data_IF_998555757457
#
_entry.id   IF_998555757457
#
_cell.length_a   1.000
_cell.length_b   1.000
_cell.length_c   1.000
_cell.angle_alpha   90.00
_cell.angle_beta   90.00
_cell.angle_gamma   90.00
#
_symmetry.space_group_name_H-M   'P 1'
#
loop_
_entity.id
_entity.type
_entity.pdbx_description
1 polymer ?
#
# COMPACT_ATOMS: atom_id res chain seq x y z
N UNK A 1 -14.03 23.56 121.82
CA UNK A 1 -13.20 22.65 121.55
C UNK A 1 -13.56 20.97 120.91
N UNK A 2 -14.51 21.12 119.77
CA UNK A 2 -13.55 20.87 118.69
C UNK A 2 -13.13 19.28 118.82
N UNK A 3 -13.70 18.95 117.69
CA UNK A 3 -13.27 17.29 117.31
C UNK A 3 -14.18 16.20 117.97
N UNK A 4 -14.35 15.00 117.33
CA UNK A 4 -14.70 14.56 115.60
C UNK A 4 -15.73 13.60 115.63
N UNK A 5 -16.71 14.24 114.88
CA UNK A 5 -17.95 13.37 114.50
C UNK A 5 -17.95 12.94 113.41
N UNK A 6 -17.01 12.18 112.76
CA UNK A 6 -17.14 11.45 111.48
C UNK A 6 -17.78 9.82 111.08
N UNK A 7 -19.43 10.48 111.57
CA UNK A 7 -20.03 9.30 111.22
C UNK A 7 -19.79 8.96 109.60
N UNK A 8 -19.55 7.80 109.26
CA UNK A 8 -19.41 7.46 107.53
C UNK A 8 -20.68 7.22 107.27
N UNK A 9 -20.94 8.01 106.37
CA UNK A 9 -22.47 8.37 105.66
C UNK A 9 -21.80 7.31 104.91
N UNK A 10 -23.52 6.27 104.86
CA UNK A 10 -23.36 4.75 104.27
C UNK A 10 -22.93 4.98 103.17
N UNK A 11 -22.19 4.21 102.46
CA UNK A 11 -21.35 4.93 101.08
C UNK A 11 -23.18 4.25 100.13
N UNK A 12 -23.93 4.19 100.21
CA UNK A 12 -25.66 4.39 99.57
C UNK A 12 -25.82 5.67 99.28
N UNK A 13 -26.20 6.40 100.47
CA UNK A 13 -26.52 8.18 100.33
C UNK A 13 -25.30 9.04 100.03
N UNK A 14 -24.22 8.28 99.10
CA UNK A 14 -22.45 9.22 98.49
C UNK A 14 -23.45 9.01 97.23
N UNK A 15 -23.86 10.98 96.67
CA UNK A 15 -24.00 10.41 95.07
C UNK A 15 -22.75 10.15 94.00
N UNK A 16 -21.61 10.02 94.68
CA UNK A 16 -20.83 9.76 93.38
C UNK A 16 -20.48 7.76 93.43
N UNK A 17 -21.58 7.35 94.61
CA UNK A 17 -22.07 5.90 93.97
C UNK A 17 -22.65 5.76 92.97
N UNK A 18 -24.16 6.60 93.37
CA UNK A 18 -25.27 6.18 92.29
C UNK A 18 -24.68 6.44 90.89
N UNK A 19 -23.41 7.40 90.72
CA UNK A 19 -23.14 8.12 89.67
C UNK A 19 -22.47 6.65 89.00
N UNK A 20 -21.53 6.45 89.51
CA UNK A 20 -20.65 5.07 89.41
C UNK A 20 -21.49 3.83 88.69
N UNK A 21 -22.86 3.31 89.68
CA UNK A 21 -23.27 2.48 89.56
C UNK A 21 -24.01 3.07 87.92
N UNK A 22 -24.77 4.39 87.67
CA UNK A 22 -25.35 4.08 86.69
C UNK A 22 -24.36 4.76 85.55
N UNK A 23 -23.28 4.88 85.61
CA UNK A 23 -22.12 4.97 83.96
C UNK A 23 -21.21 3.03 84.19
N UNK A 24 -21.94 2.77 85.17
CA UNK A 24 -21.55 0.79 85.18
C UNK A 24 -22.52 0.20 83.95
N UNK A 25 -23.82 0.87 84.24
CA UNK A 25 -25.04 0.65 83.55
C UNK A 25 -25.01 0.57 82.39
N UNK A 26 -24.60 1.96 82.07
CA UNK A 26 -24.60 2.99 80.82
C UNK A 26 -23.76 1.65 79.82
N UNK A 27 -22.12 1.93 80.09
CA UNK A 27 -20.84 0.90 79.80
C UNK A 27 -21.60 -0.75 79.52
N UNK A 28 -22.37 -1.14 80.38
CA UNK A 28 -22.63 -2.91 80.53
C UNK A 28 -23.62 -2.55 79.22
N UNK A 29 -24.89 -1.64 79.22
CA UNK A 29 -25.60 -1.36 77.67
C UNK A 29 -24.54 -1.10 76.47
N UNK A 30 -23.91 -0.26 76.60
CA UNK A 30 -23.32 -0.17 75.44
C UNK A 30 -22.31 -1.18 75.32
N UNK A 31 -21.44 -1.67 75.68
CA UNK A 31 -21.07 -2.49 75.36
C UNK A 31 -22.29 -3.96 74.51
N UNK A 32 -23.26 -4.24 75.34
CA UNK A 32 -24.15 -5.15 75.00
C UNK A 32 -25.00 -4.56 73.58
N UNK A 33 -24.98 -3.22 73.33
CA UNK A 33 -25.00 -2.96 72.40
C UNK A 33 -24.33 -2.90 71.09
N UNK A 34 -23.27 -3.32 71.47
CA UNK A 34 -22.03 -3.83 70.26
C UNK A 34 -21.37 -2.37 70.48
N UNK A 35 -21.71 -1.57 70.13
CA UNK A 35 -21.07 0.11 69.99
C UNK A 35 -19.47 0.18 69.62
N UNK A 36 -18.40 -0.58 70.52
CA UNK A 36 -17.21 -0.13 69.86
C UNK A 36 -17.11 -1.59 68.66
N UNK A 37 -17.96 -2.67 68.06
CA UNK A 37 -17.83 -3.32 67.69
C UNK A 37 -18.58 -3.13 66.45
N UNK A 38 -19.27 -1.85 66.45
CA UNK A 38 -20.00 -1.49 64.91
C UNK A 38 -19.23 -0.48 64.63
N UNK A 39 -18.23 0.53 65.42
CA UNK A 39 -17.22 1.25 64.95
C UNK A 39 -16.17 0.68 64.12
N UNK A 40 -15.34 -0.17 65.33
CA UNK A 40 -14.51 -1.54 64.40
C UNK A 40 -15.18 -1.95 62.92
N UNK A 41 -16.20 -2.22 62.85
CA UNK A 41 -16.89 -3.02 61.79
C UNK A 41 -16.74 -1.19 60.56
N UNK A 42 -17.20 -0.32 60.88
CA UNK A 42 -17.34 0.66 59.81
C UNK A 42 -15.25 0.85 59.47
N UNK A 43 -14.95 0.78 60.20
CA UNK A 43 -13.42 1.38 59.64
C UNK A 43 -12.92 -0.05 59.24
N UNK A 44 -13.19 -1.23 59.53
CA UNK A 44 -12.75 -2.52 58.43
C UNK A 44 -13.52 -1.90 57.19
N UNK A 45 -14.96 -1.85 57.11
CA UNK A 45 -15.50 -2.18 55.70
C UNK A 45 -14.95 -0.77 54.80
N UNK A 46 -14.24 0.52 55.77
CA UNK A 46 -13.72 1.61 55.23
C UNK A 46 -12.36 1.11 54.78
N UNK A 47 -11.52 0.26 55.39
CA UNK A 47 -10.36 -0.04 54.75
C UNK A 47 -10.26 -1.24 53.89
N UNK A 48 -11.61 -1.76 54.03
CA UNK A 48 -11.40 -2.72 52.89
C UNK A 48 -12.19 -2.38 51.45
N UNK A 49 -13.10 -1.49 51.21
CA UNK A 49 -13.31 -0.55 50.26
C UNK A 49 -12.29 0.39 49.30
N UNK A 50 -11.37 0.94 50.60
CA UNK A 50 -9.81 1.64 49.72
C UNK A 50 -8.91 0.54 49.53
N UNK A 51 -8.77 -0.69 50.21
CA UNK A 51 -7.78 -1.46 49.49
C UNK A 51 -8.25 -2.01 48.12
N UNK A 52 -9.85 -2.27 47.94
CA UNK A 52 -10.74 -2.62 46.78
C UNK A 52 -10.61 -1.75 45.48
N UNK A 53 -10.35 -0.59 45.98
CA UNK A 53 -10.24 0.98 44.95
C UNK A 53 -8.78 0.70 44.86
N UNK A 54 -7.89 0.46 45.63
CA UNK A 54 -6.54 0.45 44.87
C UNK A 54 -5.89 -0.21 43.98
N UNK A 55 -6.71 -1.40 44.21
CA UNK A 55 -6.36 -2.57 43.41
C UNK A 55 -6.72 -2.47 42.47
N UNK A 56 -8.08 -1.76 42.23
CA UNK A 56 -8.48 -1.37 40.68
C UNK A 56 -7.94 -0.89 40.14
N UNK A 57 -7.59 0.09 40.67
CA UNK A 57 -6.74 1.42 39.86
C UNK A 57 -5.51 0.81 39.51
N UNK A 58 -4.44 -0.38 40.21
CA UNK A 58 -3.46 -0.72 39.87
C UNK A 58 -3.67 -1.95 38.86
N UNK A 59 -4.96 -2.61 38.26
CA UNK A 59 -5.11 -3.16 37.73
C UNK A 59 -5.96 -2.43 36.61
N UNK A 60 -6.08 -1.62 36.49
CA UNK A 60 -6.67 -0.45 35.18
C UNK A 60 -5.57 0.04 34.93
N UNK A 61 -4.46 0.80 35.48
CA UNK A 61 -2.89 1.28 35.48
C UNK A 61 -2.27 -0.03 33.91
N UNK A 62 -2.53 -1.23 34.77
CA UNK A 62 -1.40 -2.54 34.16
C UNK A 62 -2.05 -2.54 32.93
N UNK A 63 -3.44 -2.89 32.88
CA UNK A 63 -4.78 -2.71 31.46
C UNK A 63 -4.30 -1.72 30.80
N UNK A 64 -3.83 -0.61 30.86
CA UNK A 64 -3.93 0.52 30.28
C UNK A 64 -1.98 0.70 29.65
N UNK A 65 -1.27 0.61 30.70
CA UNK A 65 0.00 -0.11 30.03
C UNK A 65 0.19 -1.38 29.00
N UNK A 66 -0.78 -1.95 29.28
CA UNK A 66 -0.76 -2.72 28.59
C UNK A 66 -0.76 -2.39 26.99
N UNK A 67 -2.36 -2.22 27.10
CA UNK A 67 -2.87 -1.71 25.67
C UNK A 67 -1.91 -0.57 25.24
N UNK A 68 -1.48 0.48 25.83
CA UNK A 68 -0.17 1.39 25.17
C UNK A 68 0.91 0.64 24.93
N UNK A 69 1.44 -0.24 25.27
CA UNK A 69 2.36 -0.91 24.36
C UNK A 69 1.92 -1.89 23.45
N UNK A 70 0.70 -2.42 23.32
CA UNK A 70 0.01 -3.02 22.14
C UNK A 70 -0.15 -1.89 21.33
N UNK A 71 -0.55 -1.10 21.16
CA UNK A 71 -0.81 0.23 20.18
C UNK A 71 0.79 0.45 19.94
N UNK A 72 1.87 0.77 20.63
CA UNK A 72 3.02 0.82 19.90
C UNK A 72 3.63 -0.14 18.96
N UNK A 73 3.58 -1.36 19.49
CA UNK A 73 3.59 -2.44 18.22
C UNK A 73 2.80 -2.33 17.20
N UNK A 74 1.45 -2.19 17.13
CA UNK A 74 0.58 -2.09 15.95
C UNK A 74 0.94 -1.28 15.52
N UNK A 75 1.92 0.42 15.81
CA UNK A 75 1.66 1.63 15.05
C UNK A 75 2.98 1.36 14.03
N UNK A 76 4.02 0.92 15.11
CA UNK A 76 5.59 0.42 14.63
C UNK A 76 5.69 -0.71 13.45
N UNK A 77 4.57 -1.80 13.43
CA UNK A 77 4.34 -2.58 12.65
C UNK A 77 3.30 -2.31 11.02
N UNK A 78 2.47 -1.27 11.30
CA UNK A 78 1.95 -0.36 10.22
C UNK A 78 3.18 0.64 9.68
N UNK A 79 3.81 1.28 10.07
CA UNK A 79 4.87 1.98 9.44
C UNK A 79 5.79 1.28 8.73
N UNK A 80 6.30 0.17 9.55
CA UNK A 80 6.80 -0.72 8.68
C UNK A 80 6.23 -1.44 7.40
N UNK A 81 5.11 -1.82 7.36
CA UNK A 81 4.43 -2.10 6.35
C UNK A 81 3.91 -0.96 5.45
N UNK A 82 3.90 -0.29 5.72
CA UNK A 82 3.55 0.95 4.68
C UNK A 82 4.88 1.12 4.38
N UNK A 83 6.01 1.43 4.53
CA UNK A 83 7.63 1.78 3.69
C UNK A 83 8.01 0.67 3.46
N UNK A 84 7.60 -0.37 3.43
CA UNK A 84 7.68 -1.58 2.81
C UNK A 84 6.85 -1.41 1.63
N UNK A 85 5.56 -1.55 1.11
CA UNK A 85 4.77 -0.98 0.18
C UNK A 85 5.28 -0.04 -0.57
N UNK A 86 5.58 1.13 -0.26
CA UNK A 86 6.31 1.80 -0.81
C UNK A 86 7.73 1.47 -1.97
N UNK A 87 8.21 0.46 -1.17
CA UNK A 87 9.63 0.32 -1.63
C UNK A 87 8.95 -0.36 -2.50
N UNK A 88 8.14 -1.70 -2.67
CA UNK A 88 7.81 -2.77 -3.35
C UNK A 88 7.16 -1.96 -4.62
N UNK A 89 6.27 -1.00 -4.47
CA UNK A 89 5.59 -0.28 -5.46
C UNK A 89 6.57 0.54 -6.33
N UNK A 90 7.81 0.90 -5.34
CA UNK A 90 8.64 1.79 -6.65
C UNK A 90 9.65 0.65 -7.13
N UNK A 91 9.88 -0.24 -6.99
CA UNK A 91 10.84 -1.68 -7.52
C UNK A 91 9.46 -1.85 -8.59
N UNK A 92 8.11 -1.97 -8.56
CA UNK A 92 7.64 -2.82 -9.10
C UNK A 92 7.65 -1.43 -10.19
N UNK A 93 7.06 -0.65 -9.95
CA UNK A 93 7.50 1.18 -10.94
C UNK A 93 8.48 0.76 -12.15
N UNK A 94 9.61 0.88 -11.10
CA UNK A 94 11.34 0.53 -12.03
C UNK A 94 10.89 -0.22 -13.25
N UNK A 95 10.66 -1.28 -12.56
CA UNK A 95 10.87 -2.58 -13.46
C UNK A 95 9.83 -3.08 -14.83
N UNK A 96 8.71 -2.18 -14.38
CA UNK A 96 7.82 -1.87 -15.57
C UNK A 96 7.95 -0.82 -16.62
N UNK A 97 9.04 0.49 -16.08
CA UNK A 97 9.09 1.09 -16.72
C UNK A 97 10.59 0.83 -17.54
N UNK A 98 11.41 0.12 -17.35
CA UNK A 98 12.70 -1.09 -17.55
C UNK A 98 11.74 -1.68 -18.78
N UNK A 99 11.27 -2.44 -18.64
CA UNK A 99 10.27 -3.62 -19.37
C UNK A 99 9.68 -2.69 -20.64
N UNK A 100 8.84 -1.50 -20.28
CA UNK A 100 7.96 -0.56 -21.52
C UNK A 100 9.11 -0.01 -21.71
N UNK A 101 10.29 0.09 -21.38
CA UNK A 101 11.50 0.73 -22.61
C UNK A 101 11.92 -0.18 -23.45
N UNK A 102 12.17 -1.29 -22.96
CA UNK A 102 12.55 -1.99 -23.63
C UNK A 102 11.64 -3.09 -24.86
N UNK A 103 10.50 -2.96 -24.59
CA UNK A 103 9.57 -3.10 -25.55
C UNK A 103 9.32 -2.09 -26.49
N UNK A 104 9.75 -0.83 -26.12
CA UNK A 104 8.73 0.26 -26.87
C UNK A 104 10.30 0.08 -27.97
N UNK A 105 11.76 -0.05 -27.58
CA UNK A 105 12.87 0.43 -28.19
C UNK A 105 12.52 -0.84 -29.48
N UNK A 106 12.15 -2.19 -29.27
CA UNK A 106 11.73 -3.27 -30.00
C UNK A 106 10.87 -3.19 -31.18
N UNK A 107 9.78 -2.35 -30.73
CA UNK A 107 8.98 -1.93 -31.53
C UNK A 107 9.10 -0.92 -32.14
N UNK A 108 9.74 0.09 -31.99
CA UNK A 108 10.39 1.42 -32.79
C UNK A 108 11.38 0.75 -33.88
N UNK A 109 12.30 -0.22 -33.55
CA UNK A 109 13.60 -1.11 -34.34
C UNK A 109 12.82 -2.29 -35.53
N UNK A 110 11.73 -2.71 -35.29
CA UNK A 110 10.97 -3.07 -36.21
C UNK A 110 10.07 -2.22 -36.80
N UNK A 111 9.27 -1.63 -36.35
CA UNK A 111 8.69 -0.18 -37.16
C UNK A 111 9.84 0.31 -38.04
N UNK A 112 11.14 0.36 -38.04
CA UNK A 112 11.88 1.20 -38.66
C UNK A 112 12.38 0.83 -39.86
N UNK A 113 12.78 -0.92 -39.56
CA UNK A 113 12.76 -1.65 -40.63
C UNK A 113 11.96 -2.40 -41.26
N UNK A 114 10.44 -1.80 -40.96
CA UNK A 114 9.65 -2.53 -42.06
C UNK A 114 9.24 -0.71 -42.85
N UNK A 115 9.96 0.38 -42.23
CA UNK A 115 9.76 1.36 -43.50
C UNK A 115 10.36 1.03 -44.03
N UNK A 116 11.87 0.57 -43.89
CA UNK A 116 13.05 1.09 -44.86
C UNK A 116 12.74 -0.02 -45.70
N UNK A 117 12.13 -1.08 -45.53
CA UNK A 117 11.92 -2.78 -46.33
C UNK A 117 10.69 -1.46 -47.67
N UNK A 118 9.71 -1.14 -47.08
CA UNK A 118 8.68 -0.06 -47.81
C UNK A 118 9.13 0.93 -48.90
N UNK A 119 10.40 1.61 -48.37
CA UNK A 119 11.29 2.42 -48.78
C UNK A 119 12.01 1.71 -49.90
N UNK A 120 12.95 0.86 -49.83
CA UNK A 120 13.26 -0.01 -51.19
C UNK A 120 13.01 -0.76 -51.41
N UNK A 121 12.00 -1.15 -51.51
CA UNK A 121 10.37 -1.60 -52.53
C UNK A 121 10.11 -0.36 -53.13
N UNK A 122 9.57 0.55 -52.85
CA UNK A 122 9.13 1.79 -53.95
C UNK A 122 10.46 2.36 -54.66
N UNK A 123 11.67 2.39 -53.85
CA UNK A 123 12.26 2.42 -54.85
C UNK A 123 13.04 1.75 -56.11
N UNK A 124 13.03 0.56 -55.95
CA UNK A 124 13.05 -0.45 -56.65
C UNK A 124 12.10 -0.50 -57.84
N UNK A 125 10.72 -0.18 -57.28
CA UNK A 125 9.52 -0.37 -58.49
C UNK A 125 9.35 1.00 -59.00
N UNK A 126 9.67 2.36 -58.56
CA UNK A 126 10.03 3.38 -59.37
C UNK A 126 11.19 3.38 -60.62
N UNK A 127 12.48 3.03 -60.21
CA UNK A 127 13.30 2.72 -61.23
C UNK A 127 12.65 1.95 -62.32
N UNK A 128 12.12 0.45 -61.96
CA UNK A 128 11.70 -0.01 -62.95
C UNK A 128 10.62 0.37 -63.57
N UNK A 129 9.55 0.85 -63.44
CA UNK A 129 8.83 2.20 -63.86
C UNK A 129 9.48 3.24 -65.22
N UNK A 130 10.59 3.71 -64.17
CA UNK A 130 11.23 4.55 -65.32
C UNK A 130 11.96 3.66 -66.48
N UNK A 131 12.53 2.34 -66.25
CA UNK A 131 12.98 1.80 -66.93
C UNK A 131 12.35 1.40 -68.34
N UNK A 132 10.61 1.12 -67.35
CA UNK A 132 10.15 0.65 -68.59
C UNK A 132 9.58 1.76 -69.45
N UNK A 133 8.92 3.12 -69.13
CA UNK A 133 8.65 4.24 -70.09
C UNK A 133 9.78 4.64 -70.74
N UNK A 134 10.89 4.23 -70.72
CA UNK A 134 12.06 4.63 -71.51
C UNK A 134 12.23 3.43 -72.58
N UNK A 135 11.76 2.49 -72.40
CA UNK A 135 11.71 0.97 -73.49
C UNK A 135 10.56 1.27 -74.18
N UNK A 136 9.19 1.92 -73.79
CA UNK A 136 8.16 2.53 -74.43
C UNK A 136 8.30 3.39 -75.31
N UNK A 137 9.09 4.36 -74.53
CA UNK A 137 9.35 5.54 -75.83
C UNK A 137 10.56 5.29 -76.86
N UNK A 138 11.17 4.38 -76.50
CA UNK A 138 12.54 4.17 -77.67
C UNK A 138 11.73 3.27 -78.83
N UNK A 139 11.01 2.07 -78.16
CA UNK A 139 10.06 1.13 -79.07
C UNK A 139 8.85 2.30 -80.40
N UNK A 140 8.23 3.10 -79.13
CA UNK A 140 7.44 4.16 -80.52
C UNK A 140 8.50 4.98 -81.28
N UNK A 141 9.37 5.43 -80.93
CA UNK A 141 10.34 6.26 -82.06
C UNK A 141 10.79 5.17 -82.66
N UNK A 142 11.54 4.00 -82.25
CA UNK A 142 12.00 3.05 -83.42
C UNK A 142 10.88 3.04 -84.45
N UNK A 143 9.45 2.30 -84.30
CA UNK A 143 8.18 2.43 -85.04
C UNK A 143 8.04 3.41 -85.98
N UNK A 144 8.31 4.72 -85.36
CA UNK A 144 7.88 6.23 -86.13
C UNK A 144 9.16 5.96 -87.42
N UNK A 145 10.16 5.47 -86.33
CA UNK A 145 11.80 5.80 -87.97
C UNK A 145 11.29 5.03 -88.95
N UNK A 146 10.87 3.22 -88.65
CA UNK A 146 10.64 2.23 -89.35
C UNK A 146 9.40 3.00 -90.59
N UNK A 147 8.18 3.56 -89.87
CA UNK A 147 7.47 3.79 -90.75
C UNK A 147 7.56 4.67 -91.54
N UNK A 148 8.41 5.82 -91.34
CA UNK A 148 9.24 6.88 -92.19
C UNK A 148 9.77 6.29 -93.46
N UNK A 149 10.63 5.18 -93.31
CA UNK A 149 11.68 4.87 -93.72
C UNK A 149 11.29 3.80 -94.81
N UNK A 150 9.75 2.94 -94.59
CA UNK A 150 9.61 2.18 -95.02
C UNK A 150 9.48 2.20 -96.86
N UNK A 151 9.23 2.83 -97.26
CA UNK A 151 9.48 3.21 -98.85
C UNK A 151 10.78 2.82 -99.18
N UNK A 152 12.02 2.91 -98.66
CA UNK A 152 13.36 2.86 -99.16
C UNK A 152 14.22 1.36 -98.61
N UNK A 153 13.77 0.41 -97.35
CA UNK A 153 14.41 -0.07 -96.58
C UNK A 153 13.63 -1.55 -96.77
N UNK A 154 12.20 -1.40 -97.04
CA UNK A 154 11.66 -2.88 -97.60
C UNK A 154 11.91 -3.87 -97.85
N UNK A 155 12.74 -3.62 -99.26
CA UNK A 155 12.91 -4.50 -100.44
C UNK A 155 14.69 -5.07 -100.21
N UNK A 156 15.29 -4.29 -99.64
CA UNK A 156 16.64 -4.53 -98.73
C UNK A 156 16.86 -5.48 -97.58
N UNK A 157 15.69 -5.15 -96.72
CA UNK A 157 15.01 -6.17 -95.57
C UNK A 157 14.82 -7.10 -95.78
N UNK A 158 13.55 -7.54 -96.85
CA UNK A 158 13.51 -8.83 -97.48
C UNK A 158 14.21 -9.91 -98.25
N UNK A 159 15.17 -9.20 -99.13
CA UNK A 159 16.56 -9.74 -99.42
C UNK A 159 17.71 -10.37 -98.65
N UNK A 160 17.89 -9.45 -97.23
CA UNK A 160 18.84 -9.99 -96.65
C UNK A 160 17.65 -11.12 -95.44
N UNK A 161 16.33 -10.75 -95.38
CA UNK A 161 16.00 -11.89 -94.72
C UNK A 161 16.02 -13.08 -95.13
N UNK A 162 15.74 -13.29 -96.69
CA UNK A 162 16.00 -14.52 -97.53
C UNK A 162 17.53 -15.00 -97.22
N UNK A 163 18.66 -13.91 -97.81
CA UNK A 163 19.95 -14.85 -97.56
C UNK A 163 19.99 -15.35 -95.68
N UNK A 164 19.09 -14.62 -94.99
CA UNK A 164 19.45 -15.56 -93.50
C UNK A 164 18.93 -16.86 -93.17
N UNK A 165 17.69 -16.77 -93.35
CA UNK A 165 17.23 -17.70 -93.91
C UNK A 165 17.61 -19.16 -94.51
N UNK A 166 18.50 -18.98 -95.66
CA UNK A 166 19.37 -19.33 -96.27
C UNK A 166 20.36 -20.17 -95.40
N UNK A 167 21.18 -18.87 -94.95
CA UNK A 167 22.58 -19.46 -93.90
C UNK A 167 22.33 -20.28 -92.59
N UNK A 168 20.54 -20.35 -92.63
CA UNK A 168 20.16 -21.44 -91.48
C UNK A 168 19.66 -22.76 -91.41
N UNK A 169 19.48 -22.70 -92.83
CA UNK A 169 19.09 -24.38 -93.77
C UNK A 169 19.73 -25.12 -94.49
N UNK A 170 21.55 -24.33 -94.30
CA UNK A 170 22.61 -25.47 -94.72
C UNK A 170 23.24 -26.24 -93.51
#
# INVERSE_FOLDING_TARGET
>A
MVLLAAASEPFWQNPTFWVGVSFAILLGFALKQGVFSSIGKSLDDRATAIRTEIDEARRLKDEAKALLEDYKKKHAAAEAEAQSIIENAKRDAEAIATEARRNMKETLERRTKVAEEKIARAEAQAVAEVRSASVDLATAAAQQVLASNSAAAGTSLIDKSIADLKGRLN
#
